data_IF_116965576319
#
_entry.id   IF_116965576319
#
_cell.length_a   1.000
_cell.length_b   1.000
_cell.length_c   1.000
_cell.angle_alpha   90.00
_cell.angle_beta   90.00
_cell.angle_gamma   90.00
#
_symmetry.space_group_name_H-M   'P 1'
#
loop_
_entity.id
_entity.type
_entity.pdbx_description
1 polymer ?
#
# COMPACT_ATOMS: atom_id res chain seq x y z
N UNK A 1 9.24 -1.90 -27.66
CA UNK A 1 9.70 -1.33 -26.13
C UNK A 1 9.76 -0.12 -26.06
N UNK A 2 9.06 0.42 -25.62
CA UNK A 2 8.73 2.11 -24.88
C UNK A 2 9.94 2.44 -24.67
N UNK A 3 10.43 3.65 -25.25
CA UNK A 3 11.48 4.18 -25.35
C UNK A 3 11.13 4.79 -23.84
N UNK A 4 12.27 4.78 -22.90
CA UNK A 4 12.22 5.53 -21.29
C UNK A 4 12.09 6.98 -21.71
N UNK A 5 10.75 7.37 -20.80
CA UNK A 5 9.98 8.56 -21.05
C UNK A 5 11.25 9.83 -20.63
N UNK A 6 12.38 9.31 -19.47
CA UNK A 6 13.25 10.04 -19.38
C UNK A 6 14.68 9.02 -19.62
N UNK A 7 15.69 10.25 -20.38
CA UNK A 7 17.27 9.65 -20.40
C UNK A 7 18.26 9.31 -19.63
N UNK A 8 18.94 8.77 -19.16
CA UNK A 8 19.90 8.75 -18.02
C UNK A 8 20.44 10.24 -17.66
N UNK A 9 20.56 11.05 -18.31
CA UNK A 9 21.01 12.38 -18.06
C UNK A 9 20.22 13.18 -17.03
N UNK A 10 18.48 13.18 -17.69
CA UNK A 10 17.73 13.68 -17.15
C UNK A 10 16.99 12.86 -15.69
N UNK A 11 17.31 11.83 -15.86
CA UNK A 11 17.69 10.80 -14.88
C UNK A 11 18.21 11.42 -13.24
N UNK A 12 19.46 11.80 -13.67
CA UNK A 12 20.60 12.15 -13.07
C UNK A 12 20.30 13.48 -12.38
N UNK A 13 19.63 14.23 -13.41
CA UNK A 13 19.24 15.85 -12.62
C UNK A 13 17.82 15.73 -11.95
N UNK A 14 16.70 14.31 -11.65
CA UNK A 14 15.65 14.31 -11.48
C UNK A 14 16.21 14.09 -10.06
N UNK A 15 17.45 12.75 -10.04
CA UNK A 15 17.87 12.46 -8.52
C UNK A 15 18.09 13.42 -7.44
N UNK A 16 19.03 14.60 -7.98
CA UNK A 16 19.01 15.95 -6.96
C UNK A 16 18.14 16.30 -5.74
N UNK A 17 16.44 16.38 -6.55
CA UNK A 17 15.14 16.48 -6.15
C UNK A 17 14.61 15.38 -5.37
N UNK A 18 15.24 14.20 -5.43
CA UNK A 18 14.42 13.20 -4.51
C UNK A 18 14.35 13.26 -2.86
N UNK A 19 16.04 14.02 -2.21
CA UNK A 19 15.45 14.21 -0.88
C UNK A 19 15.04 15.45 -0.49
N UNK A 20 14.29 16.37 -1.12
CA UNK A 20 13.81 17.37 -1.15
C UNK A 20 12.35 17.24 -1.49
N UNK A 21 11.86 16.03 -2.02
CA UNK A 21 11.09 15.38 -2.21
C UNK A 21 10.25 14.03 -1.20
N UNK A 22 11.41 13.56 -0.77
CA UNK A 22 11.06 12.90 0.78
C UNK A 22 10.31 13.68 1.89
N UNK A 23 11.41 14.95 1.90
CA UNK A 23 11.03 15.70 3.33
C UNK A 23 10.07 16.19 2.94
N UNK A 24 9.55 16.72 1.74
CA UNK A 24 7.84 16.84 1.44
C UNK A 24 6.77 15.20 2.08
N UNK A 25 7.28 14.17 1.97
CA UNK A 25 6.27 13.06 1.92
C UNK A 25 6.00 12.89 3.51
N UNK A 26 7.60 12.76 3.97
CA UNK A 26 7.42 11.79 5.38
C UNK A 26 7.01 12.99 6.09
N UNK A 27 7.06 13.96 6.58
CA UNK A 27 5.95 15.48 7.04
C UNK A 27 6.67 15.40 8.28
N UNK A 28 7.27 16.16 9.08
CA UNK A 28 8.04 16.18 10.02
C UNK A 28 7.22 18.12 10.78
N UNK A 29 6.85 18.99 10.07
CA UNK A 29 6.52 20.50 10.28
C UNK A 29 5.40 20.65 10.61
N UNK A 30 4.39 19.95 11.00
CA UNK A 30 3.30 20.43 11.63
C UNK A 30 2.25 20.41 10.93
N UNK A 31 2.37 20.61 8.95
CA UNK A 31 1.78 21.15 7.89
C UNK A 31 0.17 20.02 7.68
N UNK A 32 -0.74 20.97 7.15
CA UNK A 32 -1.91 20.15 7.27
C UNK A 32 -1.78 19.39 5.98
N UNK A 33 -2.38 18.23 5.64
CA UNK A 33 -2.62 17.75 4.28
C UNK A 33 -2.90 18.45 3.15
N UNK A 34 -3.27 18.36 3.24
CA UNK A 34 -3.37 20.12 1.95
C UNK A 34 -2.29 21.22 1.71
N UNK A 35 -1.41 21.31 2.78
CA UNK A 35 -0.35 22.41 2.71
C UNK A 35 0.60 21.99 1.83
N UNK A 36 0.69 20.23 2.22
CA UNK A 36 1.51 19.26 1.67
C UNK A 36 1.51 18.84 0.18
N UNK A 37 -0.02 18.68 0.02
CA UNK A 37 -0.33 18.50 -1.48
C UNK A 37 0.52 19.78 -2.25
N UNK A 38 0.05 20.96 -1.43
CA UNK A 38 0.46 22.29 -2.43
C UNK A 38 2.08 22.38 -2.45
N UNK A 39 2.81 22.32 -1.15
CA UNK A 39 4.11 22.04 -1.26
C UNK A 39 4.62 21.56 -2.30
N UNK A 40 4.19 20.23 -2.54
CA UNK A 40 4.94 19.36 -3.70
C UNK A 40 4.69 19.81 -4.95
N UNK A 41 3.12 20.29 -4.73
CA UNK A 41 2.75 20.59 -6.37
C UNK A 41 3.93 21.80 -7.11
N UNK A 42 4.26 22.66 -5.89
CA UNK A 42 5.28 23.61 -6.34
C UNK A 42 6.27 23.33 -6.48
N UNK A 43 6.99 22.18 -6.03
CA UNK A 43 8.32 21.37 -6.12
C UNK A 43 8.46 21.04 -7.34
N UNK A 44 7.03 20.11 -7.85
CA UNK A 44 7.56 19.74 -9.35
C UNK A 44 6.90 20.89 -10.41
N UNK A 45 6.73 21.80 -10.31
CA UNK A 45 6.60 22.83 -11.12
C UNK A 45 7.79 23.43 -10.88
N UNK A 46 8.82 23.67 -10.13
CA UNK A 46 9.84 24.45 -9.89
C UNK A 46 10.91 23.49 -10.68
N UNK A 47 10.72 21.85 -10.23
CA UNK A 47 11.68 21.18 -11.25
C UNK A 47 11.68 21.46 -12.51
N UNK A 48 10.20 21.28 -13.18
CA UNK A 48 10.02 21.61 -14.65
C UNK A 48 10.38 22.61 -15.04
N UNK A 49 10.67 23.98 -14.85
CA UNK A 49 11.43 25.29 -15.22
C UNK A 49 12.74 24.48 -15.40
N UNK A 50 13.39 24.49 -14.33
CA UNK A 50 14.59 24.10 -14.00
C UNK A 50 14.82 23.09 -15.13
N UNK A 51 14.27 22.22 -15.17
CA UNK A 51 14.15 21.05 -16.55
C UNK A 51 14.81 21.42 -17.83
N UNK A 52 13.51 22.72 -18.38
CA UNK A 52 13.74 23.13 -19.15
C UNK A 52 14.55 24.05 -19.46
N UNK A 53 15.48 24.88 -18.55
CA UNK A 53 16.91 25.45 -18.72
C UNK A 53 17.54 24.39 -18.81
N UNK A 54 17.93 23.32 -17.31
CA UNK A 54 18.93 22.09 -17.97
C UNK A 54 19.06 21.31 -18.96
N UNK A 55 18.02 21.10 -20.08
CA UNK A 55 17.20 20.40 -21.00
C UNK A 55 16.85 21.51 -22.25
N UNK A 56 17.89 22.52 -22.48
CA UNK A 56 16.77 23.15 -23.61
C UNK A 56 16.09 22.88 -25.69
N UNK A 57 16.77 21.48 -25.03
CA UNK A 57 16.51 20.71 -26.77
C UNK A 57 15.08 19.90 -26.75
N UNK A 58 14.75 20.13 -25.02
CA UNK A 58 13.47 19.11 -25.19
C UNK A 58 11.98 19.84 -24.80
N UNK A 59 12.40 21.81 -25.23
CA UNK A 59 11.21 22.54 -25.21
C UNK A 59 11.25 22.84 -26.51
N UNK A 60 9.82 22.84 -27.02
CA UNK A 60 9.64 22.74 -28.25
C UNK A 60 9.15 24.47 -28.86
N UNK A 61 9.06 25.08 -27.73
CA UNK A 61 9.41 26.73 -27.95
C UNK A 61 10.26 27.69 -27.83
N UNK A 62 11.61 26.97 -27.52
CA UNK A 62 12.91 27.95 -27.47
C UNK A 62 13.73 27.16 -28.37
N UNK A 63 13.50 25.91 -29.45
CA UNK A 63 13.96 26.14 -30.12
C UNK A 63 13.27 25.26 -31.65
N UNK A 64 13.85 24.98 -32.48
CA UNK A 64 13.53 24.06 -33.81
C UNK A 64 13.26 22.90 -33.60
N UNK A 65 12.71 22.71 -33.66
CA UNK A 65 11.63 20.82 -33.52
C UNK A 65 12.79 19.90 -33.76
N UNK A 66 13.78 19.29 -32.92
CA UNK A 66 14.24 17.82 -32.79
C UNK A 66 13.91 16.81 -32.81
N UNK A 67 14.45 15.59 -33.43
CA UNK A 67 13.89 14.32 -33.01
C UNK A 67 13.81 14.26 -30.92
N UNK A 68 14.62 14.50 -30.34
CA UNK A 68 14.57 14.99 -29.01
C UNK A 68 13.49 16.26 -28.31
N UNK A 69 12.66 16.71 -29.40
CA UNK A 69 11.97 17.76 -28.81
C UNK A 69 10.44 17.17 -28.38
N UNK A 70 10.13 17.41 -26.89
CA UNK A 70 8.99 17.21 -26.32
C UNK A 70 7.61 17.35 -27.40
N UNK A 71 6.94 16.64 -27.80
CA UNK A 71 5.34 16.92 -28.70
C UNK A 71 4.60 17.80 -27.94
N UNK A 72 3.55 18.55 -28.01
CA UNK A 72 2.47 19.20 -26.96
C UNK A 72 2.16 18.37 -26.03
N UNK A 73 1.42 16.87 -26.46
CA UNK A 73 0.86 16.03 -25.01
C UNK A 73 2.26 15.43 -24.50
N UNK A 74 3.26 15.63 -24.67
CA UNK A 74 4.62 14.98 -23.68
C UNK A 74 4.66 16.41 -22.54
N UNK A 75 4.83 17.40 -23.45
CA UNK A 75 4.57 19.08 -22.78
C UNK A 75 3.31 19.12 -21.57
N UNK A 76 2.50 18.92 -22.26
CA UNK A 76 0.88 18.96 -21.04
C UNK A 76 1.42 17.90 -20.13
N UNK A 77 1.84 16.37 -20.46
CA UNK A 77 2.09 15.62 -19.30
C UNK A 77 3.24 15.41 -18.96
N UNK A 78 4.04 16.16 -18.99
CA UNK A 78 5.66 15.99 -18.14
C UNK A 78 5.03 16.40 -16.84
N UNK A 79 4.09 17.25 -16.18
CA UNK A 79 3.58 17.44 -14.46
C UNK A 79 3.69 16.53 -14.16
N UNK A 80 2.61 15.40 -14.96
CA UNK A 80 2.22 14.61 -14.48
C UNK A 80 3.17 12.97 -14.36
N UNK A 81 3.61 13.33 -15.12
CA UNK A 81 4.91 12.01 -15.31
C UNK A 81 6.25 12.41 -14.39
N UNK A 82 6.50 13.51 -13.86
CA UNK A 82 7.35 13.78 -12.93
C UNK A 82 6.86 13.71 -11.71
N UNK A 83 5.72 13.30 -11.12
CA UNK A 83 5.03 13.23 -10.08
C UNK A 83 4.53 12.03 -9.94
N UNK A 84 4.73 11.38 -10.89
CA UNK A 84 4.63 9.80 -11.01
C UNK A 84 6.09 9.15 -10.89
N UNK A 85 7.13 10.08 -11.56
CA UNK A 85 8.62 9.53 -10.98
C UNK A 85 9.09 9.72 -9.83
N UNK A 86 8.91 10.44 -9.31
CA UNK A 86 9.21 10.76 -8.12
C UNK A 86 8.31 9.92 -7.02
N UNK A 87 7.12 9.89 -7.01
CA UNK A 87 6.09 9.10 -6.08
C UNK A 87 7.02 7.36 -6.22
N UNK A 88 7.30 6.98 -7.55
CA UNK A 88 8.08 6.16 -7.73
C UNK A 88 9.20 5.33 -7.33
N UNK A 89 10.17 6.57 -7.76
CA UNK A 89 11.39 6.56 -6.76
C UNK A 89 11.35 6.68 -5.20
N UNK A 90 10.57 7.18 -4.40
CA UNK A 90 10.42 7.44 -3.43
C UNK A 90 9.20 6.83 -2.64
N UNK A 91 9.15 5.16 -3.39
CA UNK A 91 8.12 4.06 -3.06
C UNK A 91 9.18 3.74 -2.14
N UNK A 92 8.82 3.77 -0.46
CA UNK A 92 9.43 2.81 0.16
C UNK A 92 9.24 1.27 -0.36
N UNK A 93 10.42 0.75 -1.02
CA UNK A 93 10.68 -0.66 -1.45
C UNK A 93 9.66 -1.62 -0.80
N UNK A 94 8.99 -1.59 0.55
CA UNK A 94 8.33 -2.52 1.47
C UNK A 94 6.49 -1.78 1.16
N UNK A 95 6.33 -1.17 0.17
CA UNK A 95 4.65 -1.04 -0.28
C UNK A 95 4.08 -1.91 -0.33
N UNK A 96 4.68 -3.18 -1.27
CA UNK A 96 4.14 -4.09 -1.13
C UNK A 96 3.69 -4.72 -0.23
N UNK A 97 5.13 -5.03 0.37
CA UNK A 97 5.16 -5.86 1.81
C UNK A 97 4.16 -5.40 2.82
N UNK A 98 4.00 -3.84 2.82
CA UNK A 98 3.38 -3.26 4.23
C UNK A 98 1.81 -3.02 3.65
N UNK A 99 1.23 -3.55 2.21
CA UNK A 99 0.01 -3.87 2.17
C UNK A 99 -0.48 -5.73 2.04
N UNK A 100 0.58 -6.19 2.09
CA UNK A 100 0.39 -7.53 1.95
C UNK A 100 0.50 -8.14 3.52
N UNK A 101 1.18 -7.12 4.57
CA UNK A 101 1.52 -7.06 5.98
C UNK A 101 -0.04 -6.52 6.50
N UNK A 102 -0.46 -5.38 6.34
CA UNK A 102 -1.49 -4.74 6.57
C UNK A 102 -2.83 -5.56 6.12
N UNK A 103 -2.67 -6.47 4.98
CA UNK A 103 -3.47 -7.81 4.46
C UNK A 103 -3.70 -8.92 5.54
N UNK A 104 -2.57 -9.24 6.12
CA UNK A 104 -2.14 -10.36 6.79
C UNK A 104 -2.90 -9.54 8.00
N UNK A 105 -2.40 -8.58 9.03
CA UNK A 105 -2.70 -7.64 9.99
C UNK A 105 -4.27 -7.33 10.12
N UNK A 106 -4.77 -7.42 9.33
CA UNK A 106 -6.66 -7.15 9.19
C UNK A 106 -7.10 -8.68 8.88
N UNK A 107 -6.73 -10.00 8.79
CA UNK A 107 -7.32 -10.69 7.89
C UNK A 107 -7.37 -11.90 9.35
N UNK A 108 -6.12 -12.12 10.12
CA UNK A 108 -6.27 -12.35 11.71
C UNK A 108 -6.95 -12.01 12.54
N UNK A 109 -8.25 -12.80 12.52
CA UNK A 109 -9.43 -12.39 13.55
C UNK A 109 -9.65 -13.35 14.82
N UNK A 110 -10.41 -13.69 16.05
CA UNK A 110 -11.20 -14.09 16.24
C UNK A 110 -12.40 -15.01 15.62
N UNK A 111 -12.86 -14.51 15.35
CA UNK A 111 -13.74 -15.32 13.79
C UNK A 111 -12.75 -15.89 13.03
N UNK A 112 -11.75 -15.91 12.18
CA UNK A 112 -11.12 -16.77 11.58
C UNK A 112 -10.49 -17.94 12.47
N UNK A 113 -9.95 -17.55 13.29
CA UNK A 113 -9.03 -18.58 14.28
C UNK A 113 -10.30 -19.85 14.77
N UNK A 114 -11.71 -19.33 14.63
CA UNK A 114 -12.56 -20.16 15.54
C UNK A 114 -12.75 -20.94 14.33
N UNK A 115 -13.06 -20.48 13.13
CA UNK A 115 -13.51 -21.10 12.05
C UNK A 115 -12.66 -21.90 11.54
N UNK A 116 -11.25 -22.07 11.53
CA UNK A 116 -10.15 -23.12 11.61
C UNK A 116 -10.23 -23.80 12.46
N UNK A 117 -9.96 -23.77 13.78
CA UNK A 117 -10.08 -24.19 14.98
C UNK A 117 -11.49 -25.43 15.06
N UNK A 118 -12.36 -25.24 15.11
CA UNK A 118 -13.81 -25.39 15.34
C UNK A 118 -14.37 -25.88 13.39
N UNK A 119 -13.59 -26.14 13.00
CA UNK A 119 -14.07 -26.65 11.29
C UNK A 119 -14.96 -27.62 11.32
N UNK A 120 -14.58 -28.87 11.92
CA UNK A 120 -15.17 -29.54 12.07
C UNK A 120 -16.56 -29.93 13.11
N UNK A 121 -17.04 -28.87 14.23
CA UNK A 121 -17.85 -28.35 14.78
C UNK A 121 -19.10 -27.61 13.53
N UNK A 122 -18.76 -26.26 12.67
CA UNK A 122 -19.29 -25.74 11.78
C UNK A 122 -19.71 -25.90 10.56
N UNK A 123 -19.08 -27.23 10.50
CA UNK A 123 -18.66 -27.77 8.71
C UNK A 123 -20.76 -28.72 8.80
N UNK A 124 -21.01 -29.14 9.84
CA UNK A 124 -22.49 -30.09 9.75
C UNK A 124 -23.45 -28.83 10.16
N UNK A 125 -23.00 -27.88 10.87
CA UNK A 125 -23.89 -26.52 10.48
C UNK A 125 -24.21 -25.87 9.66
N UNK A 126 -22.97 -25.63 8.94
CA UNK A 126 -23.25 -25.20 7.57
C UNK A 126 -24.11 -25.96 6.29
N UNK A 127 -24.24 -27.47 6.20
CA UNK A 127 -24.09 -28.12 5.57
C UNK A 127 -25.95 -28.18 5.87
N UNK A 128 -26.32 -28.61 7.11
CA UNK A 128 -27.74 -27.76 7.53
C UNK A 128 -28.18 -26.83 6.66
N UNK A 129 -28.11 -25.67 7.48
CA UNK A 129 -28.10 -24.20 6.21
C UNK A 129 -28.17 -24.29 4.98
N UNK A 130 -27.44 -24.91 4.61
CA UNK A 130 -27.81 -25.29 2.74
C UNK A 130 -29.04 -26.15 2.31
N UNK A 131 -29.03 -27.25 3.66
CA UNK A 131 -29.97 -28.22 3.17
C UNK A 131 -31.45 -27.48 3.36
N UNK A 132 -31.45 -26.03 4.62
CA UNK A 132 -32.69 -25.74 4.57
C UNK A 132 -32.79 -24.36 3.57
N UNK A 133 -32.11 -23.89 2.94
CA UNK A 133 -31.94 -22.70 1.97
C UNK A 133 -30.58 -23.33 1.10
N UNK A 134 -31.14 -24.03 0.18
CA UNK A 134 -30.08 -25.05 -1.18
C UNK A 134 -29.56 -23.48 -1.89
N UNK A 135 -30.71 -22.57 -1.99
CA UNK A 135 -30.24 -21.37 -2.81
C UNK A 135 -28.60 -20.38 -2.39
N UNK A 136 -28.25 -20.90 -1.12
CA UNK A 136 -27.08 -20.20 -0.46
C UNK A 136 -25.74 -21.02 -0.77
N UNK A 137 -24.59 -20.07 -1.67
CA UNK A 137 -23.69 -20.31 -1.45
C UNK A 137 -22.78 -21.32 -0.58
N UNK A 138 -22.04 -22.47 -0.83
CA UNK A 138 -21.41 -22.74 -0.15
C UNK A 138 -20.63 -22.16 0.95
N UNK A 139 -20.15 -20.88 0.14
CA UNK A 139 -19.32 -19.69 1.72
C UNK A 139 -19.98 -19.36 2.00
N UNK A 140 -21.60 -18.49 1.43
CA UNK A 140 -22.68 -18.19 2.57
C UNK A 140 -23.02 -18.72 3.65
N UNK A 141 -23.06 -19.95 3.39
CA UNK A 141 -23.96 -21.38 4.26
C UNK A 141 -22.40 -21.41 5.25
N UNK A 142 -21.10 -21.59 5.05
CA UNK A 142 -19.73 -21.74 6.13
C UNK A 142 -20.04 -20.29 7.08
N UNK A 143 -20.09 -19.02 6.28
CA UNK A 143 -20.22 -18.04 6.70
C UNK A 143 -21.38 -17.36 8.14
N UNK A 144 -22.18 -18.51 7.77
CA UNK A 144 -23.85 -18.18 8.28
C UNK A 144 -23.11 -19.28 9.56
N UNK A 145 -23.19 -20.29 9.20
CA UNK A 145 -22.72 -21.53 10.12
C UNK A 145 -21.52 -20.70 11.27
N UNK A 146 -20.63 -20.28 11.13
CA UNK A 146 -19.39 -19.85 11.75
C UNK A 146 -20.08 -18.48 12.78
N UNK A 147 -20.57 -17.88 12.16
CA UNK A 147 -21.46 -16.93 13.38
C UNK A 147 -22.53 -17.24 14.09
N UNK A 148 -23.15 -18.62 13.83
CA UNK A 148 -24.00 -18.86 14.92
C UNK A 148 -23.04 -19.84 15.78
N UNK A 149 -22.17 -20.33 14.96
CA UNK A 149 -21.01 -20.94 16.26
C UNK A 149 -20.30 -20.03 17.28
N UNK A 150 -19.87 -19.02 17.02
CA UNK A 150 -19.90 -18.05 17.36
C UNK A 150 -20.44 -17.05 18.97
N UNK A 151 -21.70 -17.36 18.55
CA UNK A 151 -22.57 -16.82 19.28
C UNK A 151 -23.09 -17.81 20.13
N UNK A 152 -23.10 -18.81 19.89
CA UNK A 152 -23.18 -19.98 21.16
C UNK A 152 -22.18 -19.88 21.62
N UNK A 153 -20.89 -19.65 21.31
CA UNK A 153 -19.17 -20.12 21.78
C UNK A 153 -19.79 -18.95 23.33
N UNK A 154 -20.36 -17.56 22.50
CA UNK A 154 -19.87 -16.52 23.59
C UNK A 154 -21.05 -16.88 24.95
N UNK A 155 -21.74 -17.56 25.00
CA UNK A 155 -22.64 -17.99 25.88
C UNK A 155 -22.34 -19.13 26.64
N UNK A 156 -22.00 -20.09 25.82
CA UNK A 156 -21.93 -21.61 26.35
C UNK A 156 -20.64 -21.44 26.85
N UNK A 157 -19.29 -20.85 26.80
CA UNK A 157 -17.90 -21.01 26.92
C UNK A 157 -17.12 -19.11 26.41
N UNK A 158 -17.59 -18.11 27.28
CA UNK A 158 -17.34 -17.11 27.10
C UNK A 158 -15.52 -16.93 27.45
N UNK A 159 -14.89 -17.76 28.01
CA UNK A 159 -13.80 -17.92 28.33
C UNK A 159 -13.01 -18.25 27.66
N UNK A 160 -13.48 -19.39 26.54
CA UNK A 160 -12.70 -19.77 24.98
C UNK A 160 -12.60 -18.92 23.95
N UNK A 161 -13.52 -18.61 24.16
CA UNK A 161 -14.32 -16.92 22.85
C UNK A 161 -13.17 -16.26 23.46
N UNK A 162 -13.22 -15.71 24.46
CA UNK A 162 -12.07 -14.30 25.01
C UNK A 162 -10.20 -15.32 24.99
N UNK A 163 -10.01 -16.38 25.00
CA UNK A 163 -8.72 -16.83 24.48
C UNK A 163 -8.44 -16.63 23.06
N UNK A 164 -9.45 -16.67 22.13
CA UNK A 164 -9.14 -16.47 21.02
C UNK A 164 -9.17 -14.96 20.35
N UNK A 165 -9.92 -14.37 21.60
CA UNK A 165 -9.34 -12.92 21.12
C UNK A 165 -8.12 -12.41 21.26
N UNK A 166 -7.77 -12.81 23.19
CA UNK A 166 -6.67 -12.92 23.40
C UNK A 166 -5.08 -13.15 22.26
N UNK A 167 -5.50 -14.68 21.67
CA UNK A 167 -4.52 -15.01 20.49
C UNK A 167 -5.02 -14.30 19.17
N UNK A 168 -6.04 -13.93 19.04
CA UNK A 168 -5.74 -13.32 17.70
C UNK A 168 -5.02 -11.59 17.97
N UNK A 169 -5.20 -10.88 19.11
CA UNK A 169 -4.21 -9.69 19.56
C UNK A 169 -2.71 -10.55 19.70
N UNK A 170 -2.14 -11.31 20.07
CA UNK A 170 -1.35 -11.60 20.32
C UNK A 170 -0.41 -12.04 19.22
N UNK A 171 -1.00 -13.02 17.78
CA UNK A 171 -0.72 -13.13 16.60
C UNK A 171 -0.55 -12.32 16.10
N UNK A 172 -1.69 -10.70 16.37
CA UNK A 172 -1.46 -9.53 15.67
C UNK A 172 -0.26 -8.37 15.87
N UNK A 173 0.21 -8.89 17.46
CA UNK A 173 1.40 -8.16 18.20
C UNK A 173 3.00 -8.52 18.00
N UNK A 174 3.03 -10.25 17.89
CA UNK A 174 4.43 -10.97 17.27
C UNK A 174 4.64 -10.42 16.01
N UNK A 175 3.26 -10.46 15.09
CA UNK A 175 3.52 -10.17 13.70
C UNK A 175 4.27 -8.70 13.29
N UNK A 176 4.00 -7.56 14.91
CA UNK A 176 4.65 -6.08 14.49
C UNK A 176 6.12 -6.36 14.91
N UNK A 177 6.59 -7.62 15.79
CA UNK A 177 7.74 -7.32 16.81
C UNK A 177 8.68 -8.22 15.67
N UNK A 178 8.43 -9.29 15.18
CA UNK A 178 9.00 -9.92 14.15
C UNK A 178 9.81 -8.80 13.05
N UNK A 179 9.55 -7.47 12.47
CA UNK A 179 10.31 -7.02 11.54
C UNK A 179 10.80 -5.41 12.02
N UNK A 180 10.30 -5.47 13.41
CA UNK A 180 11.30 -3.77 13.86
C UNK A 180 12.65 -4.55 14.71
N UNK A 181 12.62 -5.56 15.13
CA UNK A 181 14.13 -5.78 16.03
C UNK A 181 15.28 -6.34 14.26
N UNK A 182 14.68 -6.64 13.16
CA UNK A 182 16.05 -7.29 12.26
C UNK A 182 16.27 -5.99 11.45
N UNK A 183 15.99 -4.55 11.88
CA UNK A 183 16.91 -3.19 11.42
C UNK A 183 18.32 -3.16 11.91
N UNK A 184 19.18 -3.48 10.84
CA UNK A 184 20.56 -3.46 11.11
C UNK A 184 21.88 -4.43 12.52
N UNK A 185 21.07 -4.06 13.11
CA UNK A 185 22.51 -5.01 14.65
C UNK A 185 22.28 -6.31 13.94
N UNK A 186 21.72 -7.08 13.64
CA UNK A 186 22.05 -8.98 13.04
C UNK A 186 22.69 -8.97 12.22
N UNK A 187 22.99 -7.81 10.79
CA UNK A 187 23.98 -8.20 10.27
C UNK A 187 25.00 -7.59 10.58
N UNK A 188 25.98 -7.57 12.07
CA UNK A 188 27.55 -6.88 11.91
C UNK A 188 27.75 -7.65 13.08
N UNK A 189 27.21 -8.95 12.87
CA UNK A 189 28.29 -10.09 14.14
C UNK A 189 28.69 -11.21 13.26
#
# INVERSE_FOLDING_TARGET
MGKAFFNNAEVAFLQEYLDEWMSLKRGNDGLSATERIKSRNRLVRRVIEEFYEAFPKRDSTQNDPTEETYSQEEREGLYARLKEWFNNCTREKGGRERRAIKKIKKTITARILISKHYTKDISPIAQRIRSEDPSLSRIAARNKATTQFIEEMKVEDPDEYERFQVLAWDVRQAAQTDYAEKSEEALRE
#
